data_IF_624156759444
#
_entry.id   IF_624156759444
#
_cell.length_a   1.000
_cell.length_b   1.000
_cell.length_c   1.000
_cell.angle_alpha   90.00
_cell.angle_beta   90.00
_cell.angle_gamma   90.00
#
_symmetry.space_group_name_H-M   'P 1'
#
loop_
_entity.id
_entity.type
_entity.pdbx_description
1 polymer ?
#
# COMPACT_ATOMS: atom_id res chain seq x y z
N UNK A 1 8.14 19.21 8.51
CA UNK A 1 8.87 18.13 7.46
C UNK A 1 10.73 17.53 8.56
N UNK A 2 10.94 19.02 9.55
CA UNK A 2 12.11 18.27 9.48
C UNK A 2 12.52 17.45 10.70
N UNK A 3 11.52 16.84 11.48
CA UNK A 3 11.28 15.84 12.81
C UNK A 3 11.12 14.67 11.86
N UNK A 4 9.91 14.77 11.16
CA UNK A 4 9.46 13.01 10.60
C UNK A 4 10.76 12.72 9.34
N UNK A 5 11.45 13.33 8.78
CA UNK A 5 12.58 13.07 8.05
C UNK A 5 13.98 12.79 9.03
N UNK A 6 13.57 13.44 10.41
CA UNK A 6 14.43 12.74 10.83
C UNK A 6 14.33 11.53 11.63
N UNK A 7 13.08 11.06 11.81
CA UNK A 7 12.66 10.15 12.14
C UNK A 7 13.24 9.17 11.11
N UNK A 8 12.62 9.07 9.91
CA UNK A 8 13.03 8.30 8.60
C UNK A 8 14.14 7.83 8.24
N UNK A 9 15.18 8.98 8.45
CA UNK A 9 16.39 8.54 8.58
C UNK A 9 17.45 7.76 9.90
N UNK A 10 16.52 7.75 10.65
CA UNK A 10 16.76 6.64 11.66
C UNK A 10 16.92 5.43 11.54
N UNK A 11 15.89 4.92 10.69
CA UNK A 11 15.44 3.97 10.36
C UNK A 11 16.68 2.73 10.12
N UNK A 12 16.92 1.92 10.38
CA UNK A 12 18.26 0.74 10.25
C UNK A 12 18.13 0.06 8.82
N UNK A 13 18.75 0.64 7.94
CA UNK A 13 18.97 -0.84 6.41
C UNK A 13 18.96 -2.10 7.09
N UNK A 14 20.00 -2.35 8.17
CA UNK A 14 20.16 -3.93 8.35
C UNK A 14 20.30 -3.97 10.02
N UNK A 15 19.05 -5.39 10.27
CA UNK A 15 20.20 -5.52 11.75
C UNK A 15 20.32 -6.90 11.91
N UNK A 16 21.40 -7.17 12.42
CA UNK A 16 21.92 -8.74 12.80
C UNK A 16 22.30 -9.79 11.34
N UNK A 17 22.53 -8.80 10.22
CA UNK A 17 22.88 -9.61 9.38
C UNK A 17 21.45 -9.80 8.26
N UNK A 18 20.36 -9.38 8.98
CA UNK A 18 19.30 -9.24 7.72
C UNK A 18 18.96 -7.47 7.62
N UNK A 19 18.54 -7.53 6.50
CA UNK A 19 17.65 -6.77 5.19
C UNK A 19 16.50 -6.38 6.07
N UNK A 20 16.74 -4.90 6.49
CA UNK A 20 15.45 -4.62 6.58
C UNK A 20 14.31 -3.26 5.53
N UNK A 21 13.06 -3.82 5.80
CA UNK A 21 12.26 -2.91 4.57
C UNK A 21 11.16 -1.51 5.33
N UNK A 22 11.12 -0.88 5.86
CA UNK A 22 10.50 0.23 6.12
C UNK A 22 8.91 0.38 5.63
N UNK A 23 8.03 0.49 6.28
CA UNK A 23 6.87 0.93 5.73
C UNK A 23 6.19 1.57 7.16
N UNK A 24 5.43 2.84 6.64
CA UNK A 24 4.97 3.61 7.32
C UNK A 24 2.87 4.29 6.69
N UNK A 25 2.25 3.73 7.54
CA UNK A 25 0.40 4.10 7.83
C UNK A 25 0.86 6.03 8.02
N UNK A 26 0.37 6.67 7.52
CA UNK A 26 -0.14 7.85 7.62
C UNK A 26 -1.06 7.80 7.73
N UNK A 27 -1.77 8.60 8.83
CA UNK A 27 -3.62 8.67 9.02
C UNK A 27 -4.24 10.21 9.41
N UNK A 28 -3.34 10.87 8.79
CA UNK A 28 -3.44 12.38 8.58
C UNK A 28 -3.36 13.20 7.00
N UNK A 29 -4.56 13.81 7.01
CA UNK A 29 -4.63 14.27 5.84
C UNK A 29 -3.39 15.76 4.96
N UNK A 30 -2.37 15.65 6.02
CA UNK A 30 -1.19 16.61 5.95
C UNK A 30 -0.12 16.07 5.09
N UNK A 31 -0.28 14.67 5.24
CA UNK A 31 0.15 14.03 3.77
C UNK A 31 0.34 13.71 3.04
N UNK A 32 -1.00 13.92 2.32
CA UNK A 32 -1.70 14.55 1.12
C UNK A 32 -0.48 15.22 0.57
N UNK A 33 0.54 15.34 0.31
CA UNK A 33 1.44 16.09 -0.36
C UNK A 33 2.76 15.70 -1.48
N UNK A 34 3.45 15.86 -2.13
CA UNK A 34 4.32 15.85 -3.14
C UNK A 34 5.64 15.65 -1.95
N UNK A 35 6.29 16.40 -0.96
CA UNK A 35 7.32 16.63 0.01
C UNK A 35 6.95 15.50 0.74
N UNK A 36 5.72 15.00 1.30
CA UNK A 36 5.46 13.74 2.01
C UNK A 36 6.23 12.19 0.64
N UNK A 37 5.79 12.62 -0.12
CA UNK A 37 5.99 10.91 -0.99
C UNK A 37 7.35 11.68 -1.94
N UNK A 38 8.17 12.56 -1.61
CA UNK A 38 9.83 12.40 -1.85
C UNK A 38 10.54 12.19 -0.56
N UNK A 39 10.25 12.46 0.57
CA UNK A 39 10.71 11.95 1.59
C UNK A 39 10.98 11.02 2.10
N UNK A 40 9.65 10.31 1.55
CA UNK A 40 9.11 8.85 1.95
C UNK A 40 10.29 7.93 0.68
N UNK A 41 10.10 8.69 -0.90
CA UNK A 41 11.22 7.82 -1.86
C UNK A 41 12.72 8.35 -1.48
N UNK A 42 13.23 9.09 -0.60
CA UNK A 42 14.92 9.39 -0.17
C UNK A 42 15.58 8.46 0.61
N UNK A 43 14.38 8.22 1.59
CA UNK A 43 14.80 7.20 2.39
C UNK A 43 14.25 5.99 2.63
N UNK A 44 13.97 5.58 1.13
CA UNK A 44 13.06 4.06 0.79
C UNK A 44 12.10 3.56 1.53
N UNK A 45 11.02 4.11 1.94
CA UNK A 45 10.52 3.52 3.39
C UNK A 45 9.17 3.94 2.44
N UNK A 46 9.01 2.64 2.43
CA UNK A 46 7.33 2.22 1.38
C UNK A 46 6.38 3.02 2.09
N UNK A 47 5.13 3.89 1.53
CA UNK A 47 3.91 4.59 2.53
C UNK A 47 2.62 2.81 2.38
N UNK A 48 2.34 3.22 3.14
CA UNK A 48 1.16 1.97 3.06
C UNK A 48 -0.04 2.75 2.09
N UNK A 49 -0.78 2.07 0.79
CA UNK A 49 -1.86 2.12 0.48
C UNK A 49 -3.16 1.65 1.32
N UNK A 50 -3.81 2.61 2.15
CA UNK A 50 -5.20 2.50 2.84
C UNK A 50 -6.13 2.88 2.36
N UNK A 51 -6.92 1.70 1.70
CA UNK A 51 -8.39 1.89 1.50
C UNK A 51 -9.29 2.00 2.51
N UNK A 52 -9.60 2.69 3.00
CA UNK A 52 -10.89 2.97 4.39
C UNK A 52 -11.52 4.32 3.93
N UNK A 53 -12.35 4.28 4.59
CA UNK A 53 -13.59 5.51 4.58
C UNK A 53 -13.04 6.72 5.93
N UNK A 54 -11.85 6.08 6.55
CA UNK A 54 -11.51 7.01 7.82
C UNK A 54 -10.05 7.68 7.12
N UNK A 55 -9.53 7.02 6.34
CA UNK A 55 -8.07 7.70 6.26
C UNK A 55 -7.41 7.42 5.02
N UNK A 56 -6.53 8.93 5.11
CA UNK A 56 -5.87 8.73 3.30
C UNK A 56 -5.16 7.69 3.02
N UNK A 57 -5.72 7.94 1.39
CA UNK A 57 -4.74 7.12 0.41
C UNK A 57 -3.97 8.17 -0.24
N UNK A 58 -2.56 7.44 -0.21
CA UNK A 58 -1.50 7.44 -1.03
C UNK A 58 -1.20 6.48 -1.75
N UNK A 59 -0.92 6.34 -2.91
CA UNK A 59 -0.85 5.07 -3.80
C UNK A 59 0.61 5.49 -4.50
N UNK A 60 1.91 6.43 -4.14
CA UNK A 60 2.22 6.71 -5.23
C UNK A 60 3.76 5.39 -4.47
N UNK A 61 4.09 5.27 -5.36
CA UNK A 61 5.30 4.06 -4.97
C UNK A 61 6.50 4.51 -4.57
N UNK A 62 6.92 4.27 -3.28
CA UNK A 62 7.84 5.10 -2.70
C UNK A 62 9.60 4.23 -2.11
N UNK A 63 8.96 2.93 -2.16
CA UNK A 63 10.02 1.83 -2.04
C UNK A 63 10.43 1.06 -3.30
N UNK A 64 11.23 0.06 -3.31
CA UNK A 64 10.99 -1.51 -4.19
C UNK A 64 10.39 -1.84 -4.41
N UNK A 65 9.20 -1.95 -3.30
CA UNK A 65 7.90 -2.70 -3.08
C UNK A 65 6.70 -1.80 -2.49
N UNK A 66 5.61 -2.53 -2.84
CA UNK A 66 4.27 -2.09 -2.31
C UNK A 66 3.64 -2.59 -1.30
N UNK A 67 3.09 -2.03 -0.12
CA UNK A 67 2.26 -2.29 0.61
C UNK A 67 0.80 -1.94 0.69
N UNK A 68 -0.07 -2.65 1.11
CA UNK A 68 -1.80 -2.25 0.85
C UNK A 68 -2.17 -2.75 1.93
N UNK A 69 -2.99 -1.66 2.55
CA UNK A 69 -3.98 -2.23 3.51
C UNK A 69 -5.85 -2.41 3.27
N UNK A 70 -6.47 -3.23 3.03
CA UNK A 70 -7.74 -2.79 2.24
C UNK A 70 -8.68 -3.33 3.63
N UNK A 71 -9.41 -2.41 3.75
CA UNK A 71 -9.89 -1.76 5.54
C UNK A 71 -11.68 -1.96 5.17
N UNK A 72 -11.99 -2.64 4.27
CA UNK A 72 -13.23 -2.58 3.65
C UNK A 72 -13.79 -3.23 3.58
N UNK A 73 -13.76 -4.60 3.95
CA UNK A 73 -14.93 -5.56 4.43
C UNK A 73 -16.23 -5.51 4.51
N UNK A 74 -17.51 -5.82 3.86
CA UNK A 74 -18.06 -6.10 4.53
C UNK A 74 -18.94 -7.33 4.93
N UNK A 75 -19.51 -7.60 6.29
CA UNK A 75 -19.99 -8.35 6.66
C UNK A 75 -21.35 -9.53 6.36
N UNK A 76 -22.26 -8.88 5.36
CA UNK A 76 -22.98 -9.14 4.62
C UNK A 76 -22.38 -9.94 3.16
N UNK A 77 -20.97 -9.93 2.95
CA UNK A 77 -20.55 -10.12 1.73
C UNK A 77 -19.87 -11.27 2.34
N UNK A 78 -20.29 -12.78 2.17
CA UNK A 78 -19.31 -14.03 2.05
C UNK A 78 -18.00 -14.16 2.09
N UNK A 79 -17.39 -13.35 1.04
CA UNK A 79 -16.10 -12.88 0.84
C UNK A 79 -15.80 -11.73 1.03
N UNK A 80 -16.22 -10.80 1.96
CA UNK A 80 -15.91 -10.06 2.20
C UNK A 80 -15.77 -8.64 1.09
N UNK A 81 -15.86 -9.10 0.25
CA UNK A 81 -15.87 -7.84 -1.01
C UNK A 81 -16.88 -8.43 -2.05
N UNK A 82 -17.56 -7.71 -2.49
CA UNK A 82 -18.04 -8.07 -4.12
C UNK A 82 -17.40 -8.08 -4.88
N UNK A 83 -17.57 -9.20 -5.63
CA UNK A 83 -16.85 -9.82 -7.00
C UNK A 83 -15.97 -8.96 -7.83
N UNK A 84 -17.19 -7.94 -8.42
CA UNK A 84 -16.06 -6.85 -9.19
C UNK A 84 -14.89 -5.83 -7.93
N UNK A 85 -15.59 -6.04 -7.11
CA UNK A 85 -14.35 -5.06 -6.57
C UNK A 85 -13.21 -5.93 -5.84
N UNK A 86 -12.92 -7.09 -5.61
CA UNK A 86 -11.95 -8.21 -5.79
C UNK A 86 -11.31 -8.14 -6.97
N UNK A 87 -11.89 -8.36 -8.02
CA UNK A 87 -11.87 -7.88 -9.42
C UNK A 87 -10.67 -6.94 -9.50
N UNK A 88 -11.58 -5.79 -9.12
CA UNK A 88 -10.22 -4.39 -8.89
C UNK A 88 -9.06 -4.55 -8.45
N UNK A 89 -9.19 -4.80 -7.28
CA UNK A 89 -8.12 -4.98 -6.40
C UNK A 89 -7.55 -5.68 -6.84
N UNK A 90 -7.62 -6.95 -7.65
CA UNK A 90 -6.68 -8.03 -8.17
C UNK A 90 -5.92 -7.40 -9.45
N UNK A 91 -6.73 -6.73 -9.91
CA UNK A 91 -6.41 -5.73 -11.28
C UNK A 91 -4.88 -4.87 -10.90
N UNK A 92 -5.45 -4.50 -9.78
CA UNK A 92 -4.62 -3.29 -9.03
C UNK A 92 -3.13 -3.96 -8.67
N UNK A 93 -3.36 -4.73 -7.71
CA UNK A 93 -1.97 -5.98 -7.34
C UNK A 93 -1.16 -6.16 -8.50
N UNK A 94 -1.88 -6.30 -9.97
CA UNK A 94 -1.32 -7.05 -10.57
C UNK A 94 -0.63 -5.91 -11.58
N UNK A 95 -0.95 -4.50 -11.32
CA UNK A 95 -0.29 -3.43 -12.00
C UNK A 95 0.79 -2.99 -11.63
N UNK A 96 0.66 -3.08 -10.03
CA UNK A 96 1.82 -2.65 -9.21
C UNK A 96 2.82 -4.05 -9.47
N UNK A 97 2.77 -5.06 -9.43
CA UNK A 97 3.43 -6.14 -9.48
C UNK A 97 3.96 -6.33 -10.51
N UNK A 98 3.70 -5.67 -11.92
CA UNK A 98 3.95 -6.01 -13.24
C UNK A 98 4.95 -4.29 -13.17
N UNK A 99 5.12 -3.85 -12.08
CA UNK A 99 6.42 -2.14 -12.30
C UNK A 99 5.28 -1.05 -12.71
N UNK A 100 4.10 -0.72 -12.78
CA UNK A 100 3.10 0.04 -13.21
C UNK A 100 2.51 0.52 -11.77
N UNK A 101 1.87 1.84 -11.70
CA UNK A 101 1.17 2.48 -11.34
C UNK A 101 -0.19 2.74 -11.23
N UNK A 102 -1.51 1.93 -10.83
CA UNK A 102 -2.57 2.28 -10.96
C UNK A 102 -3.46 3.29 -11.58
N UNK A 103 -4.20 3.99 -12.49
CA UNK A 103 -3.87 5.25 -13.13
C UNK A 103 -5.56 6.00 -12.02
N UNK A 104 -6.05 4.91 -11.69
CA UNK A 104 -7.29 5.36 -10.60
C UNK A 104 -7.22 5.78 -9.20
N UNK A 105 -5.87 5.40 -8.76
CA UNK A 105 -5.45 5.52 -6.94
C UNK A 105 -5.11 7.54 -6.96
N UNK A 106 -5.18 7.89 -5.58
CA UNK A 106 -4.31 9.35 -5.55
C UNK A 106 -2.82 9.20 -5.41
N UNK A 107 -1.98 9.77 -6.22
CA UNK A 107 -1.37 10.04 -5.99
C UNK A 107 -0.64 11.34 -5.90
N UNK A 108 0.55 11.68 -5.09
CA UNK A 108 0.76 13.29 -4.78
C UNK A 108 1.76 13.56 -5.28
N UNK A 109 3.06 12.54 -5.85
CA UNK A 109 4.41 13.23 -6.43
C UNK A 109 4.44 13.16 -7.45
N UNK A 110 5.45 12.67 -8.41
CA UNK A 110 5.63 12.66 -9.58
C UNK A 110 5.69 11.19 -9.87
N UNK A 111 5.02 10.76 -10.88
CA UNK A 111 4.88 9.45 -11.39
C UNK A 111 6.37 8.76 -11.59
N UNK A 112 6.87 7.60 -11.33
CA UNK A 112 8.02 6.49 -11.29
C UNK A 112 7.69 6.42 -12.73
N UNK A 113 8.65 6.59 -13.92
CA UNK A 113 8.98 6.21 -15.01
C UNK A 113 9.24 4.84 -15.33
N UNK A 114 10.43 4.81 -14.16
CA UNK A 114 10.95 3.20 -14.49
C UNK A 114 9.93 1.99 -14.08
N UNK A 115 9.54 1.63 -14.59
CA UNK A 115 9.15 0.06 -14.76
C UNK A 115 9.66 -1.55 -14.56
N UNK A 116 9.78 -1.37 -13.18
CA UNK A 116 10.36 -2.74 -12.86
C UNK A 116 9.76 -3.18 -12.02
N UNK A 117 9.74 -5.12 -12.51
CA UNK A 117 8.75 -5.61 -11.41
C UNK A 117 9.21 -5.48 -9.87
N UNK A 118 8.23 -5.40 -9.26
CA UNK A 118 8.42 -5.48 -7.61
C UNK A 118 7.82 -6.15 -6.23
N UNK A 119 7.80 -6.79 -5.44
CA UNK A 119 6.68 -7.08 -4.77
C UNK A 119 5.73 -6.29 -4.00
N UNK A 120 4.41 -7.17 -4.19
CA UNK A 120 3.56 -6.21 -3.66
C UNK A 120 2.63 -7.02 -2.25
N UNK A 121 2.96 -6.45 -1.17
CA UNK A 121 2.16 -6.91 0.10
C UNK A 121 0.73 -6.43 0.59
N UNK A 122 -0.13 -7.15 0.38
CA UNK A 122 -1.65 -7.13 0.36
C UNK A 122 -2.59 -7.58 1.12
N UNK A 123 -2.86 -6.57 2.22
CA UNK A 123 -3.50 -7.38 3.85
C UNK A 123 -5.45 -6.61 3.63
N UNK A 124 -5.93 -8.23 3.85
CA UNK A 124 -7.35 -7.81 4.32
C UNK A 124 -7.60 -7.51 5.76
N UNK A 125 -7.42 -6.16 6.34
CA UNK A 125 -7.36 -5.80 7.58
C UNK A 125 -8.60 -4.95 7.76
N UNK A 126 -9.23 -4.74 8.86
CA UNK A 126 -10.32 -3.92 9.87
C UNK A 126 -11.11 -4.52 9.45
N UNK A 127 -12.63 -3.72 8.82
CA UNK A 127 -13.72 -3.85 8.44
C UNK A 127 -14.69 -4.82 8.97
N UNK A 128 -15.14 -5.67 8.08
CA UNK A 128 -15.91 -7.04 9.14
C UNK A 128 -14.47 -7.75 9.07
N UNK A 129 -13.96 -7.60 10.26
CA UNK A 129 -12.67 -8.65 10.73
C UNK A 129 -13.05 -10.27 10.50
N UNK A 130 -14.19 -10.85 10.58
CA UNK A 130 -14.23 -12.11 10.29
C UNK A 130 -14.56 -12.77 8.99
N UNK A 131 -14.77 -11.99 7.84
CA UNK A 131 -14.63 -11.81 6.70
C UNK A 131 -13.02 -11.67 5.90
N UNK A 132 -12.08 -11.34 6.87
CA UNK A 132 -10.97 -11.06 5.65
C UNK A 132 -10.19 -12.16 5.38
N UNK A 133 -10.24 -13.25 6.59
CA UNK A 133 -9.48 -14.37 5.52
C UNK A 133 -10.08 -15.25 4.31
N UNK A 134 -11.55 -15.13 4.08
CA UNK A 134 -12.24 -15.80 2.96
C UNK A 134 -11.37 -14.36 1.85
N UNK A 135 -11.83 -12.90 2.43
CA UNK A 135 -11.58 -12.23 0.85
C UNK A 135 -10.30 -12.68 0.64
N UNK A 136 -9.26 -12.44 1.79
CA UNK A 136 -7.84 -12.99 1.54
C UNK A 136 -7.41 -14.04 0.65
N UNK A 137 -8.29 -15.37 0.52
CA UNK A 137 -8.40 -16.31 -0.29
C UNK A 137 -9.09 -16.14 -1.66
N UNK A 138 -10.51 -15.32 -1.18
CA UNK A 138 -11.04 -15.19 -2.69
C UNK A 138 -9.71 -14.15 -3.65
N UNK A 139 -8.82 -13.08 -2.73
CA UNK A 139 -7.86 -12.08 -3.77
C UNK A 139 -6.93 -13.14 -4.05
N UNK A 140 -6.26 -14.40 -3.60
CA UNK A 140 -5.41 -15.40 -4.34
C UNK A 140 -6.17 -16.20 -5.32
N UNK A 141 -7.30 -16.67 -5.48
CA UNK A 141 -7.59 -17.37 -6.31
C UNK A 141 -7.83 -16.21 -8.18
N UNK A 142 -7.65 -14.90 -7.37
CA UNK A 142 -7.70 -13.87 -8.60
C UNK A 142 -6.56 -13.39 -8.82
N UNK A 143 -5.64 -14.00 -7.95
CA UNK A 143 -4.51 -13.25 -8.57
C UNK A 143 -3.22 -14.04 -8.84
N UNK A 144 -3.58 -15.88 -8.82
CA UNK A 144 -2.52 -16.71 -8.90
C UNK A 144 -2.63 -16.80 -10.68
#
# INVERSE_FOLDING_TARGET
>A
ADDFGAFLGLLPAEKDGLRLRHVVEVRHRSFLAPECVDLLRKHGVAVVYAESDDYPAIADVTADFVYARLQQTAEAVPTGYQPAELDRIAGMAKTWAAGGSPQDLPCFGTAVVDKEPRDVFLYMISGAKVRNPAAAMALIERVA
#
